data_IF_157927000491
#
_entry.id   IF_157927000491
#
_cell.length_a   1.000
_cell.length_b   1.000
_cell.length_c   1.000
_cell.angle_alpha   90.00
_cell.angle_beta   90.00
_cell.angle_gamma   90.00
#
_symmetry.space_group_name_H-M   'P 1'
#
loop_
_entity.id
_entity.type
_entity.pdbx_description
1 polymer ?
2 non-polymer ?
3 non-polymer ?
4 water ?
#
# COMPACT_ATOMS: atom_id res chain seq x y z
N UNK A 8 -8.01 -13.97 0.23
CA UNK A 8 -7.21 -13.08 -0.60
C UNK A 8 -8.10 -12.07 -1.32
N UNK A 9 -7.38 -10.95 -1.68
CA UNK A 9 -7.96 -9.84 -2.36
C UNK A 9 -8.80 -10.22 -3.56
N UNK A 10 -8.35 -11.15 -4.41
CA UNK A 10 -9.13 -11.55 -5.57
C UNK A 10 -10.34 -12.41 -5.25
N UNK A 11 -10.54 -12.84 -4.01
CA UNK A 11 -11.70 -13.66 -3.66
C UNK A 11 -12.86 -12.81 -3.15
N UNK A 12 -12.64 -11.52 -2.90
CA UNK A 12 -13.78 -10.68 -2.44
C UNK A 12 -14.68 -10.41 -3.64
N UNK A 13 -16.00 -10.56 -3.48
CA UNK A 13 -16.85 -10.22 -4.66
C UNK A 13 -17.03 -8.71 -4.65
N UNK A 14 -16.30 -7.99 -5.50
CA UNK A 14 -16.35 -6.55 -5.56
C UNK A 14 -17.68 -5.96 -6.01
N UNK A 15 -18.57 -6.73 -6.63
CA UNK A 15 -19.85 -6.20 -7.07
C UNK A 15 -20.88 -6.21 -5.95
N UNK A 16 -20.61 -6.87 -4.85
CA UNK A 16 -21.55 -7.01 -3.75
C UNK A 16 -21.29 -6.15 -2.53
N UNK A 17 -20.09 -5.61 -2.41
CA UNK A 17 -19.85 -4.75 -1.22
C UNK A 17 -20.53 -3.42 -1.42
N UNK A 18 -20.64 -2.63 -0.35
CA UNK A 18 -21.33 -1.35 -0.32
C UNK A 18 -20.45 -0.24 0.25
N UNK A 19 -19.79 0.52 -0.62
CA UNK A 19 -18.91 1.60 -0.13
C UNK A 19 -19.70 2.80 0.34
N UNK A 20 -19.17 3.59 1.24
CA UNK A 20 -17.88 3.36 1.85
C UNK A 20 -18.00 2.42 3.03
N UNK A 21 -16.88 1.77 3.41
CA UNK A 21 -16.98 0.85 4.56
C UNK A 21 -15.58 0.54 5.10
N UNK A 22 -15.66 -0.23 6.19
CA UNK A 22 -14.44 -0.78 6.78
C UNK A 22 -14.63 -2.30 6.79
N UNK A 23 -13.63 -3.06 6.38
CA UNK A 23 -13.75 -4.51 6.36
C UNK A 23 -12.45 -5.20 6.76
N UNK A 24 -12.57 -6.21 7.62
CA UNK A 24 -11.36 -7.01 7.93
C UNK A 24 -11.06 -7.78 6.63
N UNK A 25 -9.86 -7.58 6.06
CA UNK A 25 -9.52 -8.24 4.80
C UNK A 25 -8.70 -9.50 5.02
N UNK A 26 -8.19 -9.61 6.24
CA UNK A 26 -7.44 -10.87 6.54
C UNK A 26 -6.80 -10.69 7.90
N UNK A 27 -6.40 -11.83 8.45
CA UNK A 27 -5.73 -11.80 9.78
C UNK A 27 -4.73 -12.95 9.77
N UNK A 28 -3.48 -12.67 10.13
CA UNK A 28 -2.42 -13.67 10.13
C UNK A 28 -1.93 -13.88 11.56
N UNK A 29 -1.62 -15.14 11.86
CA UNK A 29 -1.13 -15.46 13.20
C UNK A 29 0.39 -15.43 13.15
N UNK A 30 0.99 -14.73 14.13
CA UNK A 30 2.48 -14.66 14.07
C UNK A 30 3.04 -15.85 14.82
N UNK A 31 4.32 -16.18 14.68
CA UNK A 31 4.92 -17.33 15.33
C UNK A 31 4.70 -17.47 16.80
N UNK A 32 4.65 -16.38 17.58
CA UNK A 32 4.42 -16.51 19.03
C UNK A 32 2.96 -16.46 19.42
N UNK A 33 2.05 -16.42 18.45
CA UNK A 33 0.63 -16.42 18.76
C UNK A 33 -0.05 -15.06 18.70
N UNK A 34 0.68 -14.04 18.28
CA UNK A 34 0.05 -12.71 18.12
C UNK A 34 -0.65 -12.64 16.77
N UNK A 35 -1.33 -11.54 16.46
CA UNK A 35 -2.07 -11.42 15.21
C UNK A 35 -1.80 -10.08 14.50
N UNK A 36 -1.75 -10.14 13.20
CA UNK A 36 -1.63 -8.97 12.33
C UNK A 36 -2.96 -8.91 11.55
N UNK A 37 -3.72 -7.84 11.69
CA UNK A 37 -5.00 -7.73 11.00
C UNK A 37 -4.89 -6.78 9.80
N UNK A 38 -5.57 -7.13 8.71
CA UNK A 38 -5.50 -6.24 7.53
C UNK A 38 -6.89 -5.65 7.32
N UNK A 39 -7.00 -4.36 7.03
CA UNK A 39 -8.31 -3.74 6.82
C UNK A 39 -8.42 -3.03 5.47
N UNK A 40 -9.55 -3.21 4.83
CA UNK A 40 -9.93 -2.60 3.56
C UNK A 40 -10.74 -1.36 3.95
N UNK A 41 -10.13 -0.20 3.78
CA UNK A 41 -10.78 1.10 4.11
C UNK A 41 -11.25 1.60 2.74
N UNK A 42 -12.54 1.29 2.45
CA UNK A 42 -13.04 1.59 1.12
C UNK A 42 -13.75 2.91 1.02
N UNK A 43 -13.24 3.77 0.17
CA UNK A 43 -13.86 5.08 -0.03
C UNK A 43 -14.94 5.02 -1.12
N UNK A 44 -14.61 4.46 -2.28
CA UNK A 44 -15.50 4.44 -3.41
C UNK A 44 -15.94 3.04 -3.80
N UNK A 45 -17.12 3.01 -4.43
CA UNK A 45 -17.66 1.74 -4.89
C UNK A 45 -16.80 1.14 -6.00
N UNK A 46 -16.36 -0.07 -5.85
CA UNK A 46 -15.53 -0.72 -6.88
C UNK A 46 -16.13 -0.56 -8.25
N UNK A 47 -15.26 -0.14 -9.17
CA UNK A 47 -15.55 0.04 -10.58
C UNK A 47 -16.51 1.12 -10.95
N UNK A 48 -16.81 2.07 -10.08
CA UNK A 48 -17.71 3.17 -10.44
C UNK A 48 -16.95 4.49 -10.46
N UNK A 49 -15.61 4.39 -10.49
CA UNK A 49 -14.77 5.57 -10.51
C UNK A 49 -13.61 5.37 -9.53
N UNK A 50 -12.56 6.16 -9.72
CA UNK A 50 -11.39 6.03 -8.84
C UNK A 50 -10.94 7.40 -8.35
N UNK A 51 -10.18 7.37 -7.27
CA UNK A 51 -9.63 8.60 -6.70
C UNK A 51 -8.42 8.95 -7.59
N UNK A 52 -8.30 10.22 -7.93
CA UNK A 52 -7.15 10.67 -8.76
C UNK A 52 -5.85 10.36 -8.05
N UNK A 53 -4.77 10.01 -8.78
CA UNK A 53 -3.51 9.68 -8.17
C UNK A 53 -2.99 10.73 -7.22
N UNK A 54 -3.07 12.04 -7.60
CA UNK A 54 -2.53 13.04 -6.67
C UNK A 54 -3.31 13.09 -5.36
N UNK A 55 -4.63 13.02 -5.50
CA UNK A 55 -5.52 13.03 -4.35
C UNK A 55 -5.26 11.82 -3.43
N UNK A 56 -5.04 10.62 -4.05
CA UNK A 56 -4.81 9.48 -3.14
C UNK A 56 -3.44 9.52 -2.52
N UNK A 57 -2.49 10.16 -3.16
CA UNK A 57 -1.14 10.36 -2.60
C UNK A 57 -1.26 11.28 -1.39
N UNK A 58 -2.06 12.35 -1.49
CA UNK A 58 -2.29 13.22 -0.33
C UNK A 58 -3.05 12.50 0.77
N UNK A 59 -4.09 11.72 0.43
CA UNK A 59 -4.81 10.94 1.44
C UNK A 59 -3.86 9.99 2.16
N UNK A 60 -2.91 9.41 1.41
CA UNK A 60 -1.90 8.54 2.04
C UNK A 60 -1.07 9.33 3.05
N UNK A 61 -0.57 10.50 2.67
CA UNK A 61 0.24 11.26 3.65
C UNK A 61 -0.57 11.65 4.87
N UNK A 62 -1.83 12.06 4.65
CA UNK A 62 -2.65 12.52 5.77
C UNK A 62 -3.11 11.37 6.67
N UNK A 63 -3.58 10.28 6.03
CA UNK A 63 -4.05 9.16 6.87
C UNK A 63 -2.96 8.36 7.52
N UNK A 64 -1.73 8.45 6.96
CA UNK A 64 -0.62 7.73 7.60
C UNK A 64 -0.47 8.27 9.02
N UNK A 65 -0.54 9.61 9.16
CA UNK A 65 -0.44 10.20 10.48
C UNK A 65 -1.77 10.16 11.26
N UNK A 66 -2.90 10.47 10.63
CA UNK A 66 -4.17 10.52 11.35
C UNK A 66 -4.69 9.18 11.82
N UNK A 67 -4.46 8.09 11.06
CA UNK A 67 -4.85 6.78 11.55
C UNK A 67 -4.04 6.44 12.80
N UNK A 68 -2.73 6.76 12.76
CA UNK A 68 -1.83 6.51 13.89
C UNK A 68 -2.16 7.34 15.11
N UNK A 69 -2.84 8.48 14.92
CA UNK A 69 -3.27 9.27 16.06
C UNK A 69 -4.49 8.64 16.74
N UNK A 70 -5.27 7.84 16.03
CA UNK A 70 -6.50 7.28 16.58
C UNK A 70 -6.51 5.79 16.78
N UNK A 71 -5.42 5.12 16.44
CA UNK A 71 -5.43 3.66 16.60
C UNK A 71 -4.01 3.20 16.93
N UNK A 72 -3.89 2.35 17.93
CA UNK A 72 -2.57 1.83 18.27
C UNK A 72 -2.22 0.64 17.39
N UNK A 73 -0.94 0.36 17.20
CA UNK A 73 -0.44 -0.75 16.45
C UNK A 73 -0.45 -0.71 14.95
N UNK A 74 -0.71 0.48 14.39
CA UNK A 74 -0.69 0.61 12.94
C UNK A 74 0.68 0.34 12.37
N UNK A 75 0.79 -0.56 11.43
CA UNK A 75 2.04 -0.92 10.78
C UNK A 75 2.23 -0.18 9.47
N UNK A 76 1.09 -0.05 8.75
CA UNK A 76 1.13 0.58 7.44
C UNK A 76 -0.26 1.06 7.01
N UNK A 77 -0.24 2.16 6.27
CA UNK A 77 -1.47 2.70 5.65
C UNK A 77 -1.07 2.96 4.21
N UNK A 78 -1.59 2.21 3.23
CA UNK A 78 -1.18 2.41 1.84
C UNK A 78 -2.37 2.52 0.91
N UNK A 79 -2.21 3.19 -0.21
CA UNK A 79 -3.28 3.26 -1.17
C UNK A 79 -3.44 1.92 -1.89
N UNK A 80 -4.66 1.57 -2.32
CA UNK A 80 -4.81 0.36 -3.14
C UNK A 80 -4.51 0.70 -4.60
N UNK A 81 -3.92 -0.24 -5.34
CA UNK A 81 -3.67 0.03 -6.77
C UNK A 81 -4.94 0.38 -7.52
N UNK A 83 -7.25 2.28 -6.51
CA UNK A 83 -7.53 3.64 -6.18
C UNK A 83 -8.94 3.91 -5.69
N UNK A 84 -9.57 2.92 -5.07
CA UNK A 84 -10.92 3.16 -4.51
C UNK A 84 -10.86 3.12 -2.99
N UNK A 85 -9.69 2.80 -2.46
CA UNK A 85 -9.60 2.73 -0.98
C UNK A 85 -8.15 2.56 -0.57
N UNK A 86 -7.99 2.34 0.73
CA UNK A 86 -6.67 2.15 1.31
C UNK A 86 -6.60 0.83 2.10
N UNK A 87 -5.43 0.23 2.12
CA UNK A 87 -5.24 -0.96 2.97
C UNK A 87 -4.49 -0.51 4.24
N UNK A 88 -4.85 -1.09 5.39
CA UNK A 88 -4.14 -0.75 6.62
C UNK A 88 -3.83 -2.07 7.36
N UNK A 89 -2.57 -2.20 7.77
CA UNK A 89 -2.17 -3.41 8.53
C UNK A 89 -1.96 -2.97 9.98
N UNK A 90 -2.52 -3.71 10.93
CA UNK A 90 -2.47 -3.37 12.35
C UNK A 90 -2.04 -4.57 13.19
N UNK A 91 -1.17 -4.33 14.16
CA UNK A 91 -0.81 -5.44 15.07
C UNK A 91 -1.95 -5.48 16.11
N UNK A 92 -2.61 -6.64 16.18
CA UNK A 92 -3.69 -6.81 17.13
C UNK A 92 -4.81 -7.68 16.51
N UNK A 93 -5.58 -8.23 17.43
CA UNK A 93 -6.75 -9.01 17.05
C UNK A 93 -7.70 -8.20 16.18
N UNK A 94 -8.49 -8.85 15.37
CA UNK A 94 -9.48 -8.10 14.57
C UNK A 94 -10.38 -7.29 15.48
N UNK A 95 -10.65 -6.06 15.02
CA UNK A 95 -11.51 -5.12 15.70
C UNK A 95 -12.10 -4.14 14.68
N UNK A 96 -13.01 -4.65 13.86
CA UNK A 96 -13.59 -3.74 12.84
C UNK A 96 -14.30 -2.54 13.41
N UNK A 97 -14.98 -2.70 14.55
CA UNK A 97 -15.71 -1.53 15.10
C UNK A 97 -14.70 -0.48 15.53
N UNK A 98 -13.64 -0.87 16.23
CA UNK A 98 -12.60 0.07 16.63
C UNK A 98 -11.93 0.75 15.45
N UNK A 99 -11.64 0.01 14.38
CA UNK A 99 -11.00 0.60 13.20
C UNK A 99 -11.98 1.53 12.50
N UNK A 100 -13.26 1.17 12.45
CA UNK A 100 -14.23 2.09 11.84
C UNK A 100 -14.27 3.41 12.61
N UNK A 101 -14.28 3.34 13.94
CA UNK A 101 -14.33 4.58 14.73
C UNK A 101 -13.05 5.36 14.53
N UNK A 102 -11.92 4.69 14.45
CA UNK A 102 -10.63 5.37 14.22
C UNK A 102 -10.62 6.02 12.83
N UNK A 103 -11.08 5.29 11.82
CA UNK A 103 -11.14 5.83 10.45
C UNK A 103 -12.04 7.05 10.40
N UNK A 104 -13.19 7.01 11.06
CA UNK A 104 -14.09 8.17 11.04
C UNK A 104 -13.41 9.41 11.64
N UNK A 105 -12.69 9.22 12.74
CA UNK A 105 -11.97 10.31 13.39
C UNK A 105 -10.88 10.84 12.45
N UNK A 106 -10.15 9.89 11.86
CA UNK A 106 -9.09 10.30 10.93
C UNK A 106 -9.62 11.03 9.73
N UNK A 107 -10.81 10.63 9.25
CA UNK A 107 -11.41 11.35 8.10
C UNK A 107 -11.85 12.74 8.51
N UNK A 108 -12.32 12.91 9.75
CA UNK A 108 -12.71 14.26 10.22
C UNK A 108 -11.44 15.12 10.23
N UNK A 109 -10.34 14.55 10.70
CA UNK A 109 -9.08 15.28 10.72
C UNK A 109 -8.65 15.66 9.31
N UNK A 110 -8.79 14.71 8.39
CA UNK A 110 -8.42 14.93 6.99
C UNK A 110 -9.31 16.02 6.37
N UNK A 111 -10.63 15.93 6.58
CA UNK A 111 -11.53 16.91 6.00
C UNK A 111 -11.24 18.33 6.50
N UNK A 112 -10.79 18.42 7.74
CA UNK A 112 -10.49 19.69 8.35
C UNK A 112 -9.04 20.12 8.20
N UNK A 113 -8.21 19.40 7.44
CA UNK A 113 -6.81 19.74 7.28
C UNK A 113 -6.55 20.92 6.36
N UNK A 114 -6.37 22.10 7.01
CA UNK A 114 -6.13 23.32 6.28
C UNK A 114 -4.69 23.80 6.44
N UNK A 115 -3.82 22.93 6.89
CA UNK A 115 -2.40 23.26 7.07
C UNK A 115 -1.68 22.62 5.90
N UNK A 116 -0.40 22.85 5.77
CA UNK A 116 0.36 22.25 4.69
C UNK A 116 0.31 20.71 4.79
N UNK A 117 0.38 20.07 3.63
CA UNK A 117 0.38 18.56 3.68
C UNK A 117 1.69 18.15 4.30
N UNK A 118 1.71 17.26 5.27
CA UNK A 118 2.93 16.80 5.90
C UNK A 118 3.75 15.97 4.92
N UNK A 119 5.06 16.07 5.04
CA UNK A 119 5.99 15.31 4.23
C UNK A 119 6.07 15.62 2.77
N UNK A 120 5.69 16.80 2.32
CA UNK A 120 5.76 17.11 0.88
C UNK A 120 7.01 17.93 0.58
N UNK A 121 8.04 17.25 0.11
CA UNK A 121 9.30 17.89 -0.26
C UNK A 121 10.14 16.83 -1.00
N UNK A 122 11.17 17.28 -1.70
CA UNK A 122 12.06 16.32 -2.38
C UNK A 122 12.77 15.47 -1.37
N UNK A 123 13.00 15.95 -0.14
CA UNK A 123 13.67 15.19 0.88
C UNK A 123 12.80 14.07 1.45
N UNK A 124 11.51 14.39 1.65
CA UNK A 124 10.66 13.42 2.33
C UNK A 124 9.65 12.63 1.55
N UNK A 125 9.48 12.92 0.28
CA UNK A 125 8.46 12.30 -0.56
C UNK A 125 9.05 11.90 -1.90
N UNK A 126 8.65 10.75 -2.45
CA UNK A 126 9.16 10.29 -3.73
C UNK A 126 8.53 10.91 -4.97
N UNK A 127 7.48 11.72 -4.79
CA UNK A 127 6.83 12.42 -5.93
C UNK A 127 6.13 13.65 -5.30
N UNK A 128 6.94 14.60 -4.84
CA UNK A 128 6.38 15.75 -4.12
C UNK A 128 5.53 16.69 -4.96
N UNK A 129 5.57 16.58 -6.27
CA UNK A 129 4.75 17.46 -7.08
C UNK A 129 3.36 16.89 -7.34
N UNK A 130 3.10 15.66 -6.94
CA UNK A 130 1.82 15.03 -7.24
C UNK A 130 0.89 14.94 -6.04
N UNK A 131 0.35 16.06 -5.59
CA UNK A 131 -0.56 16.15 -4.47
C UNK A 131 -1.79 16.98 -4.79
N UNK A 132 -2.85 16.78 -4.02
CA UNK A 132 -4.07 17.58 -4.22
C UNK A 132 -4.82 17.54 -2.88
N UNK A 133 -4.50 18.52 -2.03
CA UNK A 133 -5.13 18.60 -0.73
C UNK A 133 -6.63 18.83 -0.86
N UNK A 134 -7.00 19.79 -1.74
CA UNK A 134 -8.44 20.05 -1.87
C UNK A 134 -9.22 18.79 -2.23
N UNK A 135 -8.71 17.98 -3.16
CA UNK A 135 -9.43 16.76 -3.55
C UNK A 135 -9.44 15.75 -2.42
N UNK A 136 -8.30 15.65 -1.70
CA UNK A 136 -8.25 14.69 -0.58
C UNK A 136 -9.26 15.07 0.50
N UNK A 137 -9.36 16.37 0.83
CA UNK A 137 -10.30 16.80 1.87
C UNK A 137 -11.74 16.55 1.43
N UNK A 138 -12.02 16.74 0.15
CA UNK A 138 -13.40 16.49 -0.30
C UNK A 138 -13.75 15.02 -0.28
N UNK A 139 -12.77 14.16 -0.59
CA UNK A 139 -13.05 12.71 -0.53
C UNK A 139 -13.38 12.32 0.88
N UNK A 140 -12.69 12.88 1.88
CA UNK A 140 -12.92 12.58 3.28
C UNK A 140 -14.35 13.04 3.61
N UNK A 141 -14.69 14.26 3.21
CA UNK A 141 -16.06 14.75 3.46
C UNK A 141 -17.11 13.86 2.86
N UNK A 142 -16.95 13.42 1.61
CA UNK A 142 -17.91 12.55 0.95
C UNK A 142 -18.08 11.23 1.72
N UNK A 143 -17.00 10.65 2.23
CA UNK A 143 -17.16 9.40 2.99
C UNK A 143 -17.98 9.68 4.26
N UNK A 144 -17.67 10.76 4.97
CA UNK A 144 -18.43 11.06 6.19
C UNK A 144 -19.89 11.37 5.84
N UNK A 145 -20.13 12.08 4.74
CA UNK A 145 -21.52 12.37 4.37
C UNK A 145 -22.30 11.10 4.09
N UNK A 146 -21.71 10.15 3.36
CA UNK A 146 -22.44 8.91 3.05
C UNK A 146 -22.61 8.03 4.27
N UNK A 147 -21.59 8.03 5.14
CA UNK A 147 -21.59 7.25 6.35
C UNK A 147 -20.87 5.91 6.20
N UNK A 148 -20.06 5.60 7.20
CA UNK A 148 -19.33 4.35 7.20
C UNK A 148 -20.10 3.24 7.87
N UNK A 149 -19.74 2.01 7.54
CA UNK A 149 -20.36 0.84 8.18
C UNK A 149 -19.38 -0.34 8.06
N UNK A 150 -19.53 -1.36 8.85
CA UNK A 150 -18.69 -2.56 8.79
C UNK A 150 -19.29 -3.49 7.73
N UNK A 151 -18.52 -3.75 6.69
CA UNK A 151 -18.90 -4.57 5.56
C UNK A 151 -18.45 -6.01 5.71
N UNK A 152 -19.42 -6.92 5.53
CA UNK A 152 -19.07 -8.33 5.59
C UNK A 152 -18.28 -8.73 4.33
N UNK A 153 -17.41 -9.74 4.48
CA UNK A 153 -16.69 -10.24 3.33
C UNK A 153 -17.59 -11.21 2.58
N UNK A 154 -17.92 -10.84 1.36
CA UNK A 154 -18.78 -11.68 0.52
C UNK A 154 -17.79 -12.34 -0.45
N UNK A 155 -17.70 -13.66 -0.38
CA UNK A 155 -16.71 -14.36 -1.20
C UNK A 155 -17.24 -14.75 -2.57
N UNK A 156 -16.32 -14.83 -3.54
CA UNK A 156 -16.74 -15.30 -4.87
C UNK A 156 -16.81 -16.84 -4.83
N UNK B 7 5.23 9.68 11.33
CA UNK B 7 5.29 8.95 10.05
C UNK B 7 6.76 8.80 9.67
N UNK B 8 7.34 7.64 9.95
CA UNK B 8 8.64 7.20 9.61
C UNK B 8 9.04 7.24 8.16
N UNK B 9 8.11 7.15 7.24
CA UNK B 9 8.38 7.36 5.84
C UNK B 9 9.06 8.70 5.54
N UNK B 10 8.68 9.73 6.20
CA UNK B 10 9.12 11.08 5.90
C UNK B 10 10.54 11.34 6.42
N UNK B 11 11.07 10.37 7.14
CA UNK B 11 12.43 10.53 7.69
C UNK B 11 13.51 10.04 6.76
N UNK B 12 13.16 9.27 5.72
CA UNK B 12 14.24 8.82 4.81
C UNK B 12 14.64 10.00 3.90
N UNK B 13 15.94 10.22 3.70
CA UNK B 13 16.37 11.28 2.79
C UNK B 13 16.29 10.76 1.35
N UNK B 14 15.19 11.12 0.70
CA UNK B 14 14.89 10.66 -0.65
C UNK B 14 15.89 11.14 -1.69
N UNK B 15 16.70 12.16 -1.39
CA UNK B 15 17.66 12.67 -2.36
C UNK B 15 18.94 11.83 -2.30
N UNK B 16 19.15 11.06 -1.25
CA UNK B 16 20.38 10.29 -1.13
C UNK B 16 20.34 8.83 -1.47
N UNK B 17 19.18 8.22 -1.68
CA UNK B 17 19.09 6.81 -2.06
C UNK B 17 19.36 6.69 -3.56
N UNK B 18 19.70 5.46 -3.97
CA UNK B 18 20.02 5.18 -5.37
C UNK B 18 19.21 4.04 -5.90
N UNK B 19 18.10 4.35 -6.58
CA UNK B 19 17.24 3.29 -7.11
C UNK B 19 17.83 2.62 -8.34
N UNK B 20 17.42 1.40 -8.65
CA UNK B 20 16.49 0.64 -7.86
C UNK B 20 17.15 -0.07 -6.70
N UNK B 21 16.33 -0.39 -5.67
CA UNK B 21 16.93 -1.06 -4.51
C UNK B 21 15.84 -1.74 -3.68
N UNK B 22 16.37 -2.46 -2.67
CA UNK B 22 15.53 -3.01 -1.60
C UNK B 22 16.08 -2.39 -0.31
N UNK B 23 15.16 -1.95 0.56
CA UNK B 23 15.61 -1.36 1.85
C UNK B 23 14.66 -1.73 2.97
N UNK B 24 15.24 -2.06 4.13
CA UNK B 24 14.34 -2.32 5.28
C UNK B 24 13.84 -0.92 5.67
N UNK B 25 12.52 -0.71 5.59
CA UNK B 25 11.91 0.58 5.92
C UNK B 25 11.59 0.68 7.41
N UNK B 26 11.36 -0.45 8.05
CA UNK B 26 11.09 -0.40 9.49
C UNK B 26 10.83 -1.82 9.97
N UNK B 27 10.96 -1.99 11.29
CA UNK B 27 10.68 -3.30 11.87
C UNK B 27 9.84 -3.02 13.14
N UNK B 28 8.75 -3.73 13.29
CA UNK B 28 7.96 -3.52 14.52
C UNK B 28 7.85 -4.87 15.21
N UNK B 29 7.64 -4.84 16.54
CA UNK B 29 7.43 -6.14 17.18
C UNK B 29 6.02 -6.21 17.75
N UNK B 30 5.47 -7.43 17.73
CA UNK B 30 4.15 -7.65 18.35
C UNK B 30 4.44 -7.73 19.86
N UNK B 31 3.39 -7.76 20.68
CA UNK B 31 3.59 -7.82 22.13
C UNK B 31 4.42 -8.98 22.61
N UNK B 32 4.30 -10.17 22.00
CA UNK B 32 5.08 -11.33 22.44
C UNK B 32 6.50 -11.30 21.90
N UNK B 33 6.75 -10.47 20.88
CA UNK B 33 8.08 -10.36 20.34
C UNK B 33 8.30 -10.75 18.91
N UNK B 34 7.26 -10.97 18.13
CA UNK B 34 7.49 -11.35 16.73
C UNK B 34 7.76 -10.08 15.90
N UNK B 35 8.76 -10.19 15.04
CA UNK B 35 9.09 -9.04 14.20
C UNK B 35 8.30 -9.04 12.89
N UNK B 36 7.83 -7.85 12.55
CA UNK B 36 7.10 -7.56 11.32
C UNK B 36 8.00 -6.54 10.60
N UNK B 37 8.60 -7.01 9.49
CA UNK B 37 9.52 -6.16 8.76
C UNK B 37 8.82 -5.55 7.53
N UNK B 38 9.17 -4.30 7.26
CA UNK B 38 8.54 -3.62 6.11
C UNK B 38 9.69 -3.23 5.17
N UNK B 39 9.50 -3.53 3.88
CA UNK B 39 10.56 -3.24 2.94
C UNK B 39 10.10 -2.25 1.87
N UNK B 40 11.06 -1.40 1.53
CA UNK B 40 10.85 -0.42 0.45
C UNK B 40 11.47 -1.11 -0.78
N UNK B 41 10.61 -1.41 -1.74
CA UNK B 41 11.03 -2.06 -3.01
C UNK B 41 10.96 -0.89 -3.99
N UNK B 42 12.16 -0.31 -4.23
CA UNK B 42 12.11 0.93 -5.04
C UNK B 42 12.48 0.70 -6.50
N UNK B 43 11.54 1.06 -7.37
CA UNK B 43 11.80 0.88 -8.81
C UNK B 43 12.49 2.12 -9.40
N UNK B 44 11.94 3.30 -9.12
CA UNK B 44 12.42 4.52 -9.73
C UNK B 44 13.06 5.46 -8.73
N UNK B 45 13.98 6.29 -9.23
CA UNK B 45 14.61 7.28 -8.33
C UNK B 45 13.56 8.29 -7.90
N UNK B 46 13.46 8.59 -6.62
CA UNK B 46 12.49 9.57 -6.13
C UNK B 46 12.61 10.90 -6.87
N UNK B 47 11.47 11.40 -7.31
CA UNK B 47 11.28 12.66 -8.03
C UNK B 47 11.87 12.79 -9.39
N UNK B 48 12.20 11.70 -10.06
CA UNK B 48 12.71 11.74 -11.43
C UNK B 48 11.71 11.16 -12.42
N UNK B 49 10.50 10.89 -11.97
CA UNK B 49 9.47 10.31 -12.84
C UNK B 49 8.71 9.29 -11.96
N UNK B 50 7.53 8.93 -12.43
CA UNK B 50 6.70 7.99 -11.65
C UNK B 50 6.09 6.95 -12.52
N UNK B 51 5.73 5.81 -11.94
CA UNK B 51 5.07 4.74 -12.68
C UNK B 51 3.62 5.14 -12.92
N UNK B 52 3.16 4.89 -14.14
CA UNK B 52 1.74 5.28 -14.44
C UNK B 52 0.83 4.47 -13.53
N UNK B 53 -0.31 5.04 -13.10
CA UNK B 53 -1.24 4.36 -12.22
C UNK B 53 -1.67 3.01 -12.75
N UNK B 54 -1.94 2.89 -14.08
CA UNK B 54 -2.35 1.57 -14.58
C UNK B 54 -1.27 0.52 -14.41
N UNK B 55 -0.05 0.92 -14.74
CA UNK B 55 1.09 0.03 -14.64
C UNK B 55 1.38 -0.36 -13.18
N UNK B 56 1.24 0.61 -12.27
CA UNK B 56 1.54 0.20 -10.86
C UNK B 56 0.46 -0.71 -10.32
N UNK B 57 -0.75 -0.56 -10.83
CA UNK B 57 -1.88 -1.42 -10.42
C UNK B 57 -1.57 -2.84 -10.90
N UNK B 58 -1.08 -2.97 -12.14
CA UNK B 58 -0.71 -4.31 -12.62
C UNK B 58 0.48 -4.84 -11.83
N UNK B 59 1.48 -4.01 -11.53
CA UNK B 59 2.60 -4.47 -10.73
C UNK B 59 2.13 -5.00 -9.38
N UNK B 60 1.14 -4.30 -8.78
CA UNK B 60 0.61 -4.76 -7.49
C UNK B 60 -0.02 -6.13 -7.62
N UNK B 61 -0.86 -6.36 -8.65
CA UNK B 61 -1.46 -7.69 -8.79
C UNK B 61 -0.38 -8.75 -9.07
N UNK B 62 0.62 -8.43 -9.88
CA UNK B 62 1.63 -9.45 -10.17
C UNK B 62 2.55 -9.71 -9.01
N UNK B 63 3.07 -8.66 -8.34
CA UNK B 63 4.02 -8.89 -7.26
C UNK B 63 3.37 -9.43 -5.99
N UNK B 64 2.05 -9.17 -5.87
CA UNK B 64 1.32 -9.74 -4.72
C UNK B 64 1.56 -11.25 -4.71
N UNK B 65 1.39 -11.87 -5.88
CA UNK B 65 1.58 -13.29 -6.02
C UNK B 65 3.01 -13.73 -6.17
N UNK B 66 3.83 -13.01 -6.95
CA UNK B 66 5.20 -13.47 -7.16
C UNK B 66 6.11 -13.29 -5.94
N UNK B 67 5.85 -12.26 -5.12
CA UNK B 67 6.64 -12.12 -3.89
C UNK B 67 6.30 -13.30 -2.95
N UNK B 68 5.02 -13.62 -2.89
CA UNK B 68 4.57 -14.75 -2.04
C UNK B 68 5.16 -16.06 -2.52
N UNK B 69 5.39 -16.20 -3.83
CA UNK B 69 5.99 -17.40 -4.38
C UNK B 69 7.45 -17.54 -4.00
N UNK B 70 8.18 -16.46 -3.74
CA UNK B 70 9.59 -16.53 -3.48
C UNK B 70 10.02 -16.19 -2.06
N UNK B 71 9.02 -15.88 -1.24
CA UNK B 71 9.39 -15.48 0.14
C UNK B 71 8.30 -15.90 1.10
N UNK B 72 8.66 -16.52 2.24
CA UNK B 72 7.62 -16.87 3.19
C UNK B 72 7.24 -15.70 4.09
N UNK B 73 6.03 -15.76 4.63
CA UNK B 73 5.55 -14.79 5.57
C UNK B 73 5.13 -13.44 5.05
N UNK B 74 4.94 -13.37 3.73
CA UNK B 74 4.49 -12.07 3.18
C UNK B 74 3.10 -11.72 3.68
N UNK B 75 2.90 -10.49 4.15
CA UNK B 75 1.59 -10.08 4.65
C UNK B 75 0.88 -9.26 3.58
N UNK B 76 1.68 -8.44 2.89
CA UNK B 76 1.09 -7.55 1.89
C UNK B 76 2.12 -6.96 0.95
N UNK B 77 1.70 -6.65 -0.27
CA UNK B 77 2.54 -5.93 -1.25
C UNK B 77 1.65 -4.78 -1.78
N UNK B 78 1.98 -3.54 -1.45
CA UNK B 78 1.14 -2.41 -1.88
C UNK B 78 1.94 -1.37 -2.66
N UNK B 79 1.29 -0.69 -3.59
CA UNK B 79 1.98 0.38 -4.31
C UNK B 79 2.15 1.57 -3.39
N UNK B 80 3.20 2.36 -3.58
CA UNK B 80 3.36 3.60 -2.80
C UNK B 80 2.56 4.71 -3.48
N UNK B 81 2.04 5.67 -2.70
CA UNK B 81 1.34 6.82 -3.27
C UNK B 81 2.22 7.61 -4.24
N UNK B 83 4.29 6.46 -6.27
CA UNK B 83 4.38 5.67 -7.49
C UNK B 83 5.80 5.44 -7.99
N UNK B 84 6.76 5.36 -7.10
CA UNK B 84 8.13 5.06 -7.51
C UNK B 84 8.55 3.70 -6.95
N UNK B 85 7.67 3.12 -6.15
CA UNK B 85 8.02 1.82 -5.55
C UNK B 85 6.83 1.19 -4.83
N UNK B 86 7.09 0.06 -4.21
CA UNK B 86 6.07 -0.69 -3.50
C UNK B 86 6.56 -0.93 -2.06
N UNK B 87 5.61 -1.06 -1.14
CA UNK B 87 5.95 -1.47 0.21
C UNK B 87 5.54 -2.94 0.40
N UNK B 88 6.38 -3.69 1.11
CA UNK B 88 6.03 -5.09 1.40
C UNK B 88 6.27 -5.38 2.88
N UNK B 89 5.23 -5.92 3.52
CA UNK B 89 5.34 -6.26 4.95
C UNK B 89 5.53 -7.78 5.07
N UNK B 90 6.45 -8.21 5.92
CA UNK B 90 6.73 -9.64 6.07
C UNK B 90 6.82 -10.03 7.55
N UNK B 91 6.17 -11.16 7.88
CA UNK B 91 6.31 -11.62 9.27
C UNK B 91 7.66 -12.35 9.28
N UNK B 92 8.63 -11.77 9.94
CA UNK B 92 9.95 -12.34 10.04
C UNK B 92 11.01 -11.33 10.37
N UNK B 93 12.18 -11.80 10.80
CA UNK B 93 13.28 -10.92 11.14
C UNK B 93 13.82 -10.23 9.87
N UNK B 94 14.36 -9.04 10.00
CA UNK B 94 14.91 -8.34 8.88
C UNK B 94 15.88 -9.22 8.09
N UNK B 95 15.74 -9.22 6.76
CA UNK B 95 16.60 -10.00 5.87
C UNK B 95 16.63 -9.30 4.49
N UNK B 96 17.32 -8.17 4.48
CA UNK B 96 17.40 -7.39 3.23
C UNK B 96 18.00 -8.20 2.10
N UNK B 97 19.06 -8.97 2.36
CA UNK B 97 19.60 -9.77 1.25
C UNK B 97 18.61 -10.79 0.73
N UNK B 98 17.90 -11.49 1.61
CA UNK B 98 16.92 -12.48 1.17
C UNK B 98 15.78 -11.84 0.40
N UNK B 99 15.36 -10.66 0.88
CA UNK B 99 14.29 -9.95 0.18
C UNK B 99 14.76 -9.47 -1.19
N UNK B 100 16.03 -9.08 -1.29
CA UNK B 100 16.54 -8.63 -2.58
C UNK B 100 16.50 -9.78 -3.57
N UNK B 101 16.94 -10.96 -3.09
CA UNK B 101 16.90 -12.14 -4.00
C UNK B 101 15.49 -12.52 -4.41
N UNK B 102 14.54 -12.44 -3.49
CA UNK B 102 13.13 -12.74 -3.78
C UNK B 102 12.56 -11.73 -4.79
N UNK B 103 12.86 -10.46 -4.56
CA UNK B 103 12.39 -9.39 -5.44
C UNK B 103 12.94 -9.60 -6.84
N UNK B 104 14.23 -9.94 -6.93
CA UNK B 104 14.82 -10.21 -8.25
C UNK B 104 14.11 -11.35 -8.92
N UNK B 105 13.90 -12.46 -8.18
CA UNK B 105 13.18 -13.59 -8.79
C UNK B 105 11.79 -13.18 -9.24
N UNK B 106 11.07 -12.46 -8.37
CA UNK B 106 9.73 -12.00 -8.70
C UNK B 106 9.71 -11.01 -9.84
N UNK B 107 10.78 -10.22 -10.01
CA UNK B 107 10.84 -9.30 -11.16
C UNK B 107 11.05 -10.08 -12.45
N UNK B 108 11.81 -11.18 -12.37
CA UNK B 108 11.94 -11.99 -13.60
C UNK B 108 10.60 -12.57 -13.95
N UNK B 109 9.84 -13.03 -12.94
CA UNK B 109 8.52 -13.59 -13.23
C UNK B 109 7.63 -12.51 -13.85
N UNK B 110 7.73 -11.30 -13.31
CA UNK B 110 6.92 -10.19 -13.76
C UNK B 110 7.31 -9.80 -15.18
N UNK B 111 8.60 -9.65 -15.46
CA UNK B 111 9.01 -9.26 -16.82
C UNK B 111 8.58 -10.27 -17.85
N UNK B 112 8.55 -11.55 -17.50
CA UNK B 112 8.15 -12.56 -18.48
C UNK B 112 6.69 -12.95 -18.42
N UNK B 113 5.86 -12.21 -17.66
CA UNK B 113 4.46 -12.59 -17.53
C UNK B 113 3.65 -12.26 -18.79
N UNK B 114 3.37 -13.34 -19.52
CA UNK B 114 2.61 -13.20 -20.78
C UNK B 114 1.22 -13.80 -20.67
N UNK B 115 0.85 -14.26 -19.49
CA UNK B 115 -0.47 -14.81 -19.23
C UNK B 115 -1.38 -13.70 -18.76
N UNK B 116 -2.68 -13.91 -18.67
CA UNK B 116 -3.55 -12.83 -18.22
C UNK B 116 -3.11 -12.37 -16.83
N UNK B 117 -3.40 -11.11 -16.54
CA UNK B 117 -3.07 -10.59 -15.21
C UNK B 117 -3.98 -11.27 -14.17
N UNK B 118 -3.43 -11.88 -13.14
CA UNK B 118 -4.26 -12.52 -12.13
C UNK B 118 -5.17 -11.50 -11.45
N UNK B 119 -6.42 -11.90 -11.20
CA UNK B 119 -7.40 -11.09 -10.51
C UNK B 119 -8.00 -9.91 -11.17
N UNK B 120 -7.99 -9.86 -12.52
CA UNK B 120 -8.55 -8.71 -13.22
C UNK B 120 -9.90 -9.07 -13.81
N UNK B 121 -10.93 -8.56 -13.16
CA UNK B 121 -12.31 -8.74 -13.57
C UNK B 121 -13.13 -7.81 -12.69
N UNK B 122 -14.36 -7.51 -13.08
CA UNK B 122 -15.18 -6.61 -12.24
C UNK B 122 -15.47 -7.26 -10.90
N UNK B 123 -15.48 -8.59 -10.88
CA UNK B 123 -15.71 -9.33 -9.66
C UNK B 123 -14.53 -9.29 -8.69
N UNK B 124 -13.31 -9.35 -9.23
CA UNK B 124 -12.12 -9.47 -8.45
C UNK B 124 -11.26 -8.24 -8.21
N UNK B 125 -11.51 -7.17 -8.91
CA UNK B 125 -10.64 -5.96 -8.83
C UNK B 125 -11.49 -4.72 -8.76
N UNK B 126 -11.11 -3.69 -8.00
CA UNK B 126 -11.92 -2.49 -7.88
C UNK B 126 -11.80 -1.46 -8.97
N UNK B 127 -10.92 -1.64 -9.94
CA UNK B 127 -10.74 -0.72 -11.08
C UNK B 127 -10.17 -1.61 -12.19
N UNK B 128 -11.00 -2.58 -12.61
CA UNK B 128 -10.54 -3.57 -13.55
C UNK B 128 -10.10 -3.07 -14.89
N UNK B 129 -10.54 -1.91 -15.34
CA UNK B 129 -10.12 -1.38 -16.65
C UNK B 129 -8.75 -0.74 -16.56
N UNK B 130 -8.30 -0.33 -15.38
CA UNK B 130 -7.05 0.35 -15.18
C UNK B 130 -5.79 -0.47 -15.01
N UNK B 131 -5.41 -1.19 -16.05
CA UNK B 131 -4.21 -2.04 -16.05
C UNK B 131 -3.33 -1.76 -17.26
N UNK B 132 -2.05 -2.13 -17.12
CA UNK B 132 -1.11 -1.97 -18.23
C UNK B 132 0.03 -2.95 -18.04
N UNK B 133 -0.21 -4.18 -18.51
CA UNK B 133 0.77 -5.23 -18.40
C UNK B 133 2.02 -4.95 -19.20
N UNK B 134 1.89 -4.36 -20.40
CA UNK B 134 3.13 -4.08 -21.15
C UNK B 134 4.06 -3.16 -20.40
N UNK B 135 3.47 -2.13 -19.76
CA UNK B 135 4.27 -1.18 -18.99
C UNK B 135 4.84 -1.81 -17.73
N UNK B 136 4.04 -2.62 -17.05
CA UNK B 136 4.54 -3.28 -15.82
C UNK B 136 5.69 -4.20 -16.14
N UNK B 137 5.60 -4.97 -17.23
CA UNK B 137 6.68 -5.88 -17.59
C UNK B 137 7.95 -5.10 -17.89
N UNK B 138 7.82 -3.99 -18.62
CA UNK B 138 8.97 -3.18 -18.98
C UNK B 138 9.60 -2.54 -17.74
N UNK B 139 8.76 -2.07 -16.82
CA UNK B 139 9.39 -1.53 -15.56
C UNK B 139 10.16 -2.62 -14.83
N UNK B 140 9.68 -3.87 -14.80
CA UNK B 140 10.40 -4.94 -14.12
C UNK B 140 11.71 -5.21 -14.86
N UNK B 141 11.64 -5.27 -16.20
CA UNK B 141 12.87 -5.48 -16.95
C UNK B 141 13.85 -4.32 -16.73
N UNK B 142 13.36 -3.08 -16.63
CA UNK B 142 14.26 -1.96 -16.41
C UNK B 142 15.01 -2.13 -15.09
N UNK B 143 14.26 -2.55 -14.04
CA UNK B 143 14.95 -2.75 -12.77
C UNK B 143 16.06 -3.79 -12.88
N UNK B 144 15.75 -4.91 -13.51
CA UNK B 144 16.75 -5.98 -13.70
C UNK B 144 17.91 -5.50 -14.54
N UNK B 145 17.62 -4.68 -15.56
CA UNK B 145 18.68 -4.14 -16.40
C UNK B 145 19.62 -3.26 -15.60
N UNK B 146 19.09 -2.41 -14.71
CA UNK B 146 19.90 -1.52 -13.91
C UNK B 146 20.65 -2.25 -12.82
N UNK B 147 19.99 -3.20 -12.18
CA UNK B 147 20.56 -4.02 -11.13
C UNK B 147 20.12 -3.52 -9.74
N UNK B 148 19.71 -4.49 -8.93
CA UNK B 148 19.31 -4.11 -7.57
C UNK B 148 20.49 -4.10 -6.62
N UNK B 149 20.29 -3.46 -5.47
CA UNK B 149 21.27 -3.45 -4.39
C UNK B 149 20.51 -3.23 -3.08
N UNK B 150 21.17 -3.50 -1.98
CA UNK B 150 20.54 -3.25 -0.66
C UNK B 150 20.91 -1.80 -0.32
N UNK B 151 19.91 -0.99 -0.15
CA UNK B 151 20.13 0.44 0.13
C UNK B 151 20.13 0.77 1.61
N UNK B 152 21.17 1.49 2.02
CA UNK B 152 21.24 1.93 3.42
C UNK B 152 20.17 2.97 3.68
N UNK B 153 19.59 2.98 4.87
CA UNK B 153 18.65 4.02 5.21
C UNK B 153 19.48 5.24 5.66
N UNK B 154 19.33 6.31 4.93
CA UNK B 154 19.99 7.58 5.20
C UNK B 154 18.88 8.47 5.78
N UNK B 155 18.96 8.82 7.04
CA UNK B 155 17.91 9.62 7.67
C UNK B 155 18.14 11.11 7.48
N UNK B 156 17.05 11.88 7.58
CA UNK B 156 17.12 13.34 7.49
C UNK B 156 17.62 13.95 8.80
#
# INVERSE_FOLDING_TARGET
MPDMANVESFDLDHTKVKAPYVRLAGVKTTPKGDQISKYDLRFLQPNQGAIDPAAIHTLEHLLAGYMRDHLEGVVDVSPMGXRTGMYMAVIGEPDEQGVMKAFEAALKDTAGHDQPIPGVSELECGNYRDHDLAAARQHARDVLDQGLKVQETILLERGSHHHHHH
MPDMANVESFDLDHTKVKAPYVRLAGVKTTPKGDQISKYDLRFLQPNQGAIDPAAIHTLEHLLAGYMRDHLEGVVDVSPMGXRTGMYMAVIGEPDEQGVMKAFEAALKDTAGHDQPIPGVSELECGNYRDHDLAAARQHARDVLDQGLKVQETILLERGSHHHHHH
#
